data_IF_718297944652
#
_entry.id   IF_718297944652
#
_cell.length_a   1.000
_cell.length_b   1.000
_cell.length_c   1.000
_cell.angle_alpha   90.00
_cell.angle_beta   90.00
_cell.angle_gamma   90.00
#
_symmetry.space_group_name_H-M   'P 1'
#
loop_
_entity.id
_entity.type
_entity.pdbx_description
1 polymer ?
#
# COMPACT_ATOMS: atom_id res chain seq x y z
N UNK A 1 -17.14 9.16 10.61
CA UNK A 1 -17.26 8.00 10.29
C UNK A 1 -17.91 8.23 9.03
N UNK A 2 -17.62 8.85 8.31
CA UNK A 2 -19.04 9.43 6.88
C UNK A 2 -18.49 9.51 5.69
N UNK A 3 -17.49 8.61 5.36
CA UNK A 3 -16.85 8.38 3.72
C UNK A 3 -16.76 7.02 3.34
N UNK A 4 -17.56 6.32 4.24
CA UNK A 4 -17.85 4.40 3.60
C UNK A 4 -18.90 4.34 3.55
N UNK A 5 -19.55 3.37 2.86
CA UNK A 5 -20.63 2.44 2.73
C UNK A 5 -20.71 1.31 4.20
N UNK A 6 -21.74 1.41 5.04
CA UNK A 6 -21.58 0.41 5.69
C UNK A 6 -21.72 -0.88 5.76
N UNK A 7 -21.57 -0.92 4.58
CA UNK A 7 -22.29 -2.47 3.89
C UNK A 7 -20.02 -2.94 4.00
N UNK A 8 -19.46 -1.87 3.11
CA UNK A 8 -18.42 -1.96 2.77
C UNK A 8 -16.90 -2.09 4.54
N UNK A 9 -17.34 -1.61 5.00
CA UNK A 9 -17.29 -1.83 6.28
C UNK A 9 -17.41 -3.67 7.23
N UNK A 10 -18.50 -3.78 6.83
CA UNK A 10 -18.52 -5.16 7.12
C UNK A 10 -17.78 -5.98 6.63
N UNK A 11 -17.15 -5.47 4.96
CA UNK A 11 -16.71 -6.68 4.05
C UNK A 11 -15.21 -6.36 4.83
N UNK A 12 -14.52 -5.47 4.91
CA UNK A 12 -13.05 -4.75 5.60
C UNK A 12 -13.14 -5.84 7.37
N UNK A 13 -13.90 -5.57 7.73
CA UNK A 13 -13.81 -6.46 8.96
C UNK A 13 -13.80 -8.33 8.59
N UNK A 14 -14.96 -8.30 7.73
CA UNK A 14 -14.71 -9.70 7.63
C UNK A 14 -13.79 -10.45 6.96
N UNK A 15 -13.15 -9.35 5.66
CA UNK A 15 -11.51 -10.07 5.10
C UNK A 15 -10.62 -9.65 5.96
N UNK A 16 -10.32 -8.77 7.41
CA UNK A 16 -9.06 -9.00 7.92
C UNK A 16 -9.44 -10.12 8.80
N UNK A 17 -10.37 -11.01 9.73
CA UNK A 17 -10.61 -11.61 10.34
C UNK A 17 -10.72 -13.17 9.78
N UNK A 18 -11.02 -13.12 8.57
CA UNK A 18 -10.57 -14.16 7.27
C UNK A 18 -9.41 -14.30 7.13
N UNK A 19 -8.61 -13.08 6.94
CA UNK A 19 -7.04 -13.36 6.55
C UNK A 19 -5.94 -13.68 8.21
N UNK A 20 -6.64 -13.22 9.02
CA UNK A 20 -5.83 -13.69 10.23
C UNK A 20 -5.89 -14.73 10.45
N UNK A 21 -7.63 -15.73 10.70
CA UNK A 21 -8.11 -16.91 10.82
C UNK A 21 -6.91 -17.82 9.67
N UNK A 22 -6.66 -17.68 8.62
CA UNK A 22 -6.12 -18.26 7.53
C UNK A 22 -5.00 -18.55 7.45
N UNK A 23 -4.11 -17.25 7.96
CA UNK A 23 -2.59 -17.07 8.23
C UNK A 23 -2.03 -18.24 9.72
N UNK A 24 -3.05 -18.13 10.54
CA UNK A 24 -3.03 -19.11 11.54
C UNK A 24 -3.41 -20.66 11.56
N UNK A 25 -3.92 -20.79 10.54
CA UNK A 25 -4.32 -21.99 10.30
C UNK A 25 -2.99 -22.27 9.38
N UNK A 26 -2.21 -21.53 8.74
CA UNK A 26 -1.03 -22.18 7.40
C UNK A 26 -0.08 -21.96 8.01
N UNK A 27 0.18 -21.33 9.24
CA UNK A 27 1.41 -21.16 9.54
C UNK A 27 0.90 -21.59 11.32
N UNK A 28 1.49 -22.99 11.97
CA UNK A 28 1.45 -23.15 13.11
C UNK A 28 2.44 -22.46 13.58
N UNK A 29 3.54 -22.15 13.00
CA UNK A 29 4.42 -21.12 14.08
C UNK A 29 4.36 -19.77 14.15
N UNK A 30 3.21 -19.31 13.48
CA UNK A 30 2.69 -17.70 14.06
C UNK A 30 1.50 -17.99 14.93
N UNK A 31 1.87 -17.21 16.03
CA UNK A 31 0.27 -17.09 17.13
C UNK A 31 -0.27 -16.38 16.85
N UNK A 32 -1.87 -16.68 17.18
CA UNK A 32 -3.21 -15.94 17.04
C UNK A 32 -2.96 -14.37 16.53
N UNK A 33 -1.98 -14.24 17.62
CA UNK A 33 -1.79 -12.83 17.57
C UNK A 33 -0.94 -11.98 17.37
N UNK A 34 -0.15 -12.50 17.15
CA UNK A 34 0.84 -11.91 15.63
C UNK A 34 -0.15 -12.49 14.22
N UNK A 35 -1.02 -13.08 14.10
CA UNK A 35 -2.00 -13.20 12.89
C UNK A 35 -2.32 -12.32 12.61
N UNK A 36 -3.25 -11.66 13.62
CA UNK A 36 -4.07 -10.80 13.24
C UNK A 36 -3.73 -9.24 13.59
N UNK A 37 -2.46 -9.45 14.55
CA UNK A 37 -1.58 -8.13 14.51
C UNK A 37 -1.25 -7.77 12.83
N UNK A 38 -0.66 -8.98 11.85
CA UNK A 38 0.04 -8.96 10.56
C UNK A 38 -1.39 -8.36 9.94
N UNK A 39 -2.29 -8.88 9.92
CA UNK A 39 -3.24 -8.25 9.16
C UNK A 39 -3.84 -7.10 9.31
N UNK A 40 -4.15 -6.65 10.62
CA UNK A 40 -4.08 -5.33 10.35
C UNK A 40 -3.47 -4.03 10.40
N UNK A 41 -1.85 -4.73 10.61
CA UNK A 41 -0.63 -3.64 10.16
C UNK A 41 -0.37 -3.47 8.88
N UNK A 42 -0.61 -4.99 8.20
CA UNK A 42 -0.53 -4.92 6.62
C UNK A 42 -1.80 -4.32 5.79
N UNK A 43 -2.95 -3.86 6.57
CA UNK A 43 -3.45 -2.99 5.90
C UNK A 43 -3.80 -1.57 5.88
N UNK A 44 -2.80 -1.08 6.47
CA UNK A 44 -2.29 0.30 7.06
C UNK A 44 -0.87 0.29 6.24
N UNK A 45 -0.20 1.61 5.96
CA UNK A 45 0.85 2.03 5.07
C UNK A 45 1.86 2.01 5.72
N UNK A 46 1.78 1.49 6.73
CA UNK A 46 2.94 0.69 7.87
C UNK A 46 3.67 -0.75 7.38
N UNK A 47 2.85 -1.27 6.82
CA UNK A 47 3.56 -2.72 6.70
C UNK A 47 2.81 -3.83 7.68
N UNK A 48 3.30 -5.37 7.11
CA UNK A 48 2.60 -6.00 8.58
C UNK A 48 4.34 -6.75 9.57
N UNK A 49 4.58 -6.73 10.42
CA UNK A 49 5.92 -6.95 11.06
C UNK A 49 6.30 -7.93 10.31
N UNK A 50 6.87 -8.78 11.31
CA UNK A 50 7.69 -10.36 10.75
C UNK A 50 6.20 -10.91 9.57
N UNK A 51 7.02 -11.22 8.65
CA UNK A 51 6.36 -12.62 7.46
C UNK A 51 6.11 -13.73 8.15
N UNK A 52 5.05 -14.70 8.08
CA UNK A 52 4.75 -16.18 8.15
C UNK A 52 6.31 -16.62 7.67
N UNK A 53 6.61 -17.67 8.16
CA UNK A 53 7.77 -18.15 8.14
C UNK A 53 7.22 -19.46 6.89
N UNK A 54 6.19 -20.07 7.02
CA UNK A 54 5.54 -20.92 6.43
C UNK A 54 5.22 -20.66 5.00
N UNK A 55 5.99 -21.39 3.68
CA UNK A 55 5.83 -20.83 2.45
C UNK A 55 4.27 -20.50 1.87
N UNK A 56 3.31 -21.43 2.30
CA UNK A 56 1.94 -21.38 2.29
C UNK A 56 1.20 -20.11 3.21
N UNK A 57 2.13 -19.34 3.68
CA UNK A 57 1.77 -18.17 4.44
C UNK A 57 2.15 -17.07 3.73
N UNK A 58 3.11 -16.98 2.75
CA UNK A 58 3.76 -16.12 2.17
C UNK A 58 2.99 -15.68 1.10
N UNK A 59 2.89 -17.00 0.26
CA UNK A 59 2.31 -16.73 -1.10
C UNK A 59 0.35 -16.45 -0.59
N UNK A 60 0.04 -16.41 0.25
CA UNK A 60 -1.31 -15.69 1.04
C UNK A 60 -1.23 -14.49 0.97
N UNK A 61 -0.29 -14.21 1.43
CA UNK A 61 0.39 -12.28 2.06
C UNK A 61 0.29 -11.83 0.46
N UNK A 62 1.39 -12.71 -0.05
CA UNK A 62 1.88 -11.74 -1.37
C UNK A 62 0.33 -11.31 -1.90
N UNK A 63 -0.33 -12.49 -2.28
CA UNK A 63 -1.89 -12.32 -2.91
C UNK A 63 -2.33 -10.96 -2.39
N UNK A 64 -2.50 -10.93 -0.65
CA UNK A 64 -3.03 -10.04 -0.16
C UNK A 64 -2.84 -8.80 -0.29
N UNK A 65 -0.97 -8.39 -0.23
CA UNK A 65 -0.75 -7.56 -0.91
C UNK A 65 -0.74 -7.13 -2.11
N UNK A 66 -1.17 -7.83 -3.39
CA UNK A 66 -1.85 -7.09 -4.48
C UNK A 66 -2.94 -6.60 -5.07
N UNK A 67 -3.88 -7.08 -3.81
CA UNK A 67 -4.93 -6.44 -3.79
C UNK A 67 -5.14 -5.05 -2.89
N UNK A 68 -4.31 -4.89 -2.13
CA UNK A 68 -4.22 -3.65 -1.16
C UNK A 68 -3.57 -2.63 -1.37
N UNK A 69 -2.37 -2.93 -2.43
CA UNK A 69 -1.17 -1.69 -2.68
C UNK A 69 -1.80 -1.08 -4.19
N UNK A 70 -2.84 -1.38 -5.03
CA UNK A 70 -3.24 -0.72 -5.97
C UNK A 70 -4.01 -0.05 -5.46
N UNK A 71 -4.82 -0.19 -4.68
CA UNK A 71 -6.35 1.05 -4.15
C UNK A 71 -5.66 1.99 -3.63
N UNK A 72 -4.44 1.56 -2.85
CA UNK A 72 -3.94 2.88 -1.81
C UNK A 72 -3.01 3.81 -3.26
N UNK A 73 -2.58 3.23 -4.34
CA UNK A 73 -1.34 3.88 -4.73
C UNK A 73 -2.54 4.66 -5.56
N UNK A 74 -3.96 4.24 -6.43
CA UNK A 74 -4.61 5.02 -7.43
C UNK A 74 -5.02 6.17 -6.28
N UNK A 75 -5.71 5.41 -5.45
CA UNK A 75 -6.14 6.90 -4.29
C UNK A 75 -5.12 8.19 -4.11
N UNK A 76 -4.09 7.87 -4.55
CA UNK A 76 -2.65 8.74 -4.17
C UNK A 76 -2.06 9.32 -4.97
N UNK A 77 -2.32 8.67 -6.50
CA UNK A 77 -2.30 9.37 -7.90
C UNK A 77 -3.58 10.02 -7.89
N UNK A 78 -4.67 9.87 -8.13
CA UNK A 78 -5.97 10.44 -8.44
C UNK A 78 -6.06 12.10 -7.09
N UNK A 79 -5.48 12.10 -6.18
CA UNK A 79 -5.07 13.14 -5.32
C UNK A 79 -3.85 13.93 -5.51
N UNK A 80 -2.98 13.30 -6.48
CA UNK A 80 -1.70 13.79 -6.41
C UNK A 80 -1.66 15.27 -7.91
N UNK A 81 -3.03 15.06 -8.50
CA UNK A 81 -3.52 15.56 -9.72
C UNK A 81 -3.74 16.88 -9.09
N UNK A 82 -4.67 17.03 -7.77
CA UNK A 82 -5.04 18.66 -7.27
C UNK A 82 -4.07 19.26 -6.96
N UNK A 83 -3.14 19.09 -6.71
CA UNK A 83 -2.01 20.03 -5.86
C UNK A 83 -0.77 19.95 -6.76
N UNK A 84 -1.28 21.33 -7.43
CA UNK A 84 0.54 22.28 -7.94
C UNK A 84 1.37 22.39 -7.24
N UNK A 85 2.54 21.74 -7.80
CA UNK A 85 3.91 22.18 -6.65
C UNK A 85 4.98 23.09 -8.22
N UNK A 86 5.45 23.46 -7.52
CA UNK A 86 6.49 24.12 -8.51
C UNK A 86 7.66 24.69 -8.02
N UNK A 87 9.21 24.19 -8.31
CA UNK A 87 10.72 24.47 -7.79
C UNK A 87 10.52 26.14 -7.41
N UNK A 88 11.49 26.27 -6.75
CA UNK A 88 11.85 28.35 -6.56
C UNK A 88 12.13 28.46 -7.69
N UNK A 89 11.80 29.73 -8.48
CA UNK A 89 12.47 30.00 -9.35
C UNK A 89 13.74 30.85 -9.54
N UNK A 90 14.30 30.53 -10.21
CA UNK A 90 15.90 30.87 -10.14
C UNK A 90 16.74 29.70 -9.59
N UNK A 91 16.34 28.50 -8.86
CA UNK A 91 17.25 28.09 -8.09
C UNK A 91 17.72 26.88 -9.51
N UNK A 92 18.91 26.67 -8.46
CA UNK A 92 19.81 25.64 -9.53
C UNK A 92 19.05 24.13 -9.75
N UNK A 93 17.79 24.09 -9.00
CA UNK A 93 16.71 22.71 -9.30
C UNK A 93 16.14 23.14 -10.50
N UNK A 94 15.46 24.35 -10.56
CA UNK A 94 14.68 24.76 -11.47
C UNK A 94 15.38 24.90 -12.83
N UNK A 95 16.77 25.33 -12.90
CA UNK A 95 17.88 24.61 -14.51
C UNK A 95 18.13 23.56 -14.28
N UNK A 96 18.18 22.85 -13.23
CA UNK A 96 18.47 20.87 -13.66
C UNK A 96 16.89 20.63 -14.47
N UNK A 97 15.73 21.19 -14.30
CA UNK A 97 14.45 20.99 -14.73
C UNK A 97 14.34 21.00 -16.39
N UNK A 98 14.78 22.49 -16.51
CA UNK A 98 15.14 23.08 -17.70
C UNK A 98 15.92 22.08 -19.06
N UNK A 99 16.76 21.99 -18.22
CA UNK A 99 17.78 21.13 -19.06
C UNK A 99 17.87 20.04 -19.15
N UNK A 100 16.68 19.30 -18.01
CA UNK A 100 16.24 17.90 -18.39
C UNK A 100 15.42 17.97 -19.97
N UNK A 101 14.60 18.71 -19.22
CA UNK A 101 13.77 19.32 -20.73
C UNK A 101 14.08 19.16 -22.48
N UNK A 102 14.69 20.35 -22.20
CA UNK A 102 15.60 20.33 -23.42
C UNK A 102 16.55 18.59 -23.86
N UNK A 103 16.96 18.41 -23.14
CA UNK A 103 17.86 17.10 -23.24
C UNK A 103 16.92 15.98 -23.99
N UNK A 104 15.23 16.02 -23.23
CA UNK A 104 14.37 15.01 -23.79
C UNK A 104 14.10 15.64 -24.95
N UNK A 105 14.07 16.44 -25.37
CA UNK A 105 13.67 17.16 -26.55
C UNK A 105 14.51 17.32 -27.93
N UNK A 106 15.78 17.27 -27.34
CA UNK A 106 16.69 16.71 -28.56
C UNK A 106 16.98 15.19 -28.70
N UNK A 107 16.59 15.03 -27.48
CA UNK A 107 17.43 13.22 -27.50
C UNK A 107 15.82 12.68 -28.45
N UNK A 108 14.73 12.60 -28.10
CA UNK A 108 13.68 11.90 -28.88
C UNK A 108 12.67 12.98 -29.60
#
# INVERSE_FOLDING_TARGET
>A
MTVLRTEVWLSIVAALVLTGSMIWLLDKEFTLKESFWFALTSFTPQGGGEAPKALSGRTLVAAYWLFVTPVSSLEQLARQSRINYTVVEASTIHQYFINMKFAEDTLY
#
